data_IF_890250607082
#
_entry.id   IF_890250607082
#
_cell.length_a   1.000
_cell.length_b   1.000
_cell.length_c   1.000
_cell.angle_alpha   90.00
_cell.angle_beta   90.00
_cell.angle_gamma   90.00
#
_symmetry.space_group_name_H-M   'P 1'
#
loop_
_entity.id
_entity.type
_entity.pdbx_description
1 polymer ?
#
# COMPACT_ATOMS: atom_id res chain seq x y z
N UNK A 1 -3.30 -8.99 -7.97
CA UNK A 1 -2.53 -8.77 -8.99
C UNK A 1 -1.48 -7.37 -8.61
N UNK A 2 -0.45 -6.96 -9.31
CA UNK A 2 0.08 -6.01 -9.69
C UNK A 2 -0.95 -5.67 -10.82
N UNK A 3 -1.32 -3.93 -11.57
CA UNK A 3 -2.15 -2.80 -12.07
C UNK A 3 -1.36 -3.30 -13.18
N UNK A 4 0.11 -4.06 -13.42
CA UNK A 4 0.95 -3.75 -14.65
C UNK A 4 1.03 -4.69 -15.20
N UNK A 5 1.17 -5.23 -16.73
CA UNK A 5 1.02 -6.46 -17.25
C UNK A 5 2.13 -7.22 -16.92
N UNK A 6 2.24 -8.50 -16.66
CA UNK A 6 3.78 -9.04 -16.16
C UNK A 6 4.73 -9.18 -17.61
N UNK A 7 3.63 -9.38 -19.21
CA UNK A 7 4.27 -9.59 -19.74
C UNK A 7 5.19 -8.07 -20.18
N UNK A 8 4.75 -7.14 -20.57
CA UNK A 8 5.38 -5.77 -20.46
C UNK A 8 6.56 -5.71 -19.17
N UNK A 9 6.55 -5.66 -18.15
CA UNK A 9 7.47 -5.89 -17.11
C UNK A 9 8.74 -6.21 -17.51
N UNK A 10 8.69 -7.61 -17.85
CA UNK A 10 9.35 -8.26 -18.91
C UNK A 10 10.14 -8.11 -19.73
N UNK A 11 9.34 -7.66 -20.61
CA UNK A 11 10.06 -6.49 -21.94
C UNK A 11 11.23 -5.80 -21.42
N UNK A 12 10.85 -4.88 -20.27
CA UNK A 12 11.69 -3.84 -19.32
C UNK A 12 12.87 -4.18 -19.14
N UNK A 13 12.89 -5.08 -18.08
CA UNK A 13 13.47 -6.09 -17.57
C UNK A 13 14.79 -6.78 -18.46
N UNK A 14 14.27 -7.31 -19.86
CA UNK A 14 15.26 -8.12 -20.71
C UNK A 14 16.16 -6.62 -21.56
N UNK A 15 15.41 -5.35 -21.32
CA UNK A 15 16.82 -4.44 -21.73
C UNK A 15 17.78 -3.95 -20.54
N UNK A 16 17.62 -4.23 -19.80
CA UNK A 16 18.76 -3.78 -18.59
C UNK A 16 18.34 -2.51 -17.97
N UNK A 17 16.81 -2.02 -18.20
CA UNK A 17 16.69 -1.36 -17.60
C UNK A 17 15.70 -1.40 -16.08
N UNK A 18 16.48 -1.02 -14.87
CA UNK A 18 16.07 -1.08 -13.24
C UNK A 18 14.59 -0.64 -12.92
N UNK A 19 13.88 -2.04 -12.38
CA UNK A 19 12.64 -1.71 -12.09
C UNK A 19 12.57 -1.53 -10.48
N UNK A 20 11.87 -0.46 -10.06
CA UNK A 20 11.37 -0.54 -8.76
C UNK A 20 10.09 -1.02 -8.85
N UNK A 21 9.94 -2.05 -7.97
CA UNK A 21 8.14 -2.27 -8.00
C UNK A 21 7.63 -2.40 -6.54
N UNK A 22 6.41 -1.79 -6.16
CA UNK A 22 6.12 -1.67 -4.86
C UNK A 22 4.76 -1.87 -4.84
N UNK A 23 4.62 -2.78 -4.59
CA UNK A 23 3.43 -3.42 -3.96
C UNK A 23 2.95 -3.62 -2.52
N UNK A 24 2.91 -2.88 -1.92
CA UNK A 24 2.63 -2.89 -0.36
C UNK A 24 1.55 -3.24 -0.26
N UNK A 25 1.38 -4.53 0.57
CA UNK A 25 0.12 -5.12 1.11
C UNK A 25 -0.08 -5.41 2.60
N UNK A 26 0.76 -4.35 3.02
CA UNK A 26 0.68 -4.05 4.88
C UNK A 26 0.68 -2.18 4.65
N UNK A 27 0.24 -1.71 5.64
CA UNK A 27 0.19 -0.21 5.67
C UNK A 27 1.97 0.40 6.66
N UNK A 28 2.70 -0.67 7.01
CA UNK A 28 4.22 -0.50 7.36
C UNK A 28 4.71 -0.55 5.88
N UNK A 29 4.59 -1.71 4.98
CA UNK A 29 4.90 -1.75 3.50
C UNK A 29 5.24 0.00 3.01
N UNK A 30 4.17 0.51 2.99
CA UNK A 30 3.76 2.40 2.58
C UNK A 30 5.26 2.77 3.26
N UNK A 31 5.76 2.64 4.27
CA UNK A 31 7.00 3.46 5.03
C UNK A 31 8.17 2.87 4.89
N UNK A 32 8.11 1.64 4.31
CA UNK A 32 9.79 0.52 3.50
C UNK A 32 9.57 1.63 2.10
N UNK A 33 8.79 1.59 1.28
CA UNK A 33 8.38 2.15 -0.21
C UNK A 33 9.20 3.62 0.19
N UNK A 34 8.70 4.05 0.74
CA UNK A 34 9.59 5.40 1.07
C UNK A 34 11.15 5.71 1.51
N UNK A 35 11.25 4.70 2.62
CA UNK A 35 12.57 4.77 2.54
C UNK A 35 13.28 4.54 1.36
N UNK A 36 12.55 3.23 0.75
CA UNK A 36 13.19 2.85 -0.81
C UNK A 36 13.63 3.93 -1.85
N UNK A 37 12.31 4.53 -1.96
CA UNK A 37 12.43 5.53 -2.70
C UNK A 37 13.65 6.99 -2.58
N UNK A 38 13.51 7.24 -1.09
CA UNK A 38 14.25 8.31 -0.68
C UNK A 38 15.70 8.03 -0.59
N UNK A 39 16.31 6.56 -0.83
CA UNK A 39 17.57 6.21 -0.82
C UNK A 39 17.91 5.68 -2.88
N UNK A 40 17.10 5.52 -3.72
CA UNK A 40 16.47 5.47 -5.08
C UNK A 40 16.80 6.92 -5.70
N UNK A 41 16.78 8.22 -5.15
CA UNK A 41 16.42 9.55 -5.28
C UNK A 41 17.73 10.12 -4.90
N UNK A 42 18.57 9.89 -3.66
CA UNK A 42 19.32 10.28 -3.41
C UNK A 42 19.17 11.30 -1.94
N UNK A 43 17.91 11.12 -1.48
CA UNK A 43 17.19 12.00 -0.67
C UNK A 43 17.17 10.87 0.21
N UNK A 44 17.90 10.40 0.94
CA UNK A 44 17.95 8.96 2.10
C UNK A 44 17.07 9.88 3.53
N UNK A 45 17.61 10.90 3.33
CA UNK A 45 17.22 11.60 5.27
C UNK A 45 15.68 11.79 5.01
N UNK A 46 15.43 12.60 3.92
CA UNK A 46 13.61 12.79 4.19
C UNK A 46 13.34 11.57 4.07
N UNK A 47 13.49 10.33 3.29
CA UNK A 47 12.83 9.13 2.88
C UNK A 47 12.69 8.63 4.48
N UNK A 48 13.63 8.89 4.92
CA UNK A 48 13.17 8.02 6.13
C UNK A 48 12.55 8.66 7.30
N UNK A 49 12.81 10.22 7.59
CA UNK A 49 11.77 11.03 8.06
C UNK A 49 10.06 10.65 7.43
N UNK A 50 9.75 10.57 6.51
CA UNK A 50 8.37 10.59 5.73
C UNK A 50 8.32 8.99 6.22
N UNK A 51 8.69 8.27 6.40
CA UNK A 51 8.90 6.96 7.18
C UNK A 51 8.52 6.98 8.37
N UNK A 52 9.00 7.24 9.12
CA UNK A 52 9.06 7.51 10.50
C UNK A 52 7.69 8.24 10.85
N UNK A 53 7.19 9.47 10.41
CA UNK A 53 6.16 9.79 10.09
C UNK A 53 4.50 9.40 10.01
N UNK A 54 4.68 8.90 8.55
CA UNK A 54 3.57 7.40 8.59
C UNK A 54 3.31 6.60 9.20
N UNK A 55 4.63 5.90 9.74
CA UNK A 55 4.21 5.18 11.06
C UNK A 55 3.73 5.75 11.79
N UNK A 56 3.98 6.74 12.58
CA UNK A 56 3.47 7.71 14.41
C UNK A 56 2.18 7.66 13.54
N UNK A 57 1.97 8.46 12.85
CA UNK A 57 0.02 8.83 12.15
C UNK A 57 -0.39 7.43 11.83
N UNK A 58 -0.17 6.37 11.57
CA UNK A 58 -0.79 5.05 11.57
C UNK A 58 -0.85 4.88 12.65
N UNK A 59 -0.02 4.73 13.60
CA UNK A 59 -0.57 4.41 14.91
C UNK A 59 -1.03 4.89 15.86
N UNK A 60 -1.11 6.19 15.71
CA UNK A 60 -2.55 6.97 15.93
C UNK A 60 -4.15 6.52 15.97
N UNK A 61 -3.79 6.63 14.40
CA UNK A 61 -5.31 6.00 14.08
C UNK A 61 -5.28 4.35 14.13
N UNK A 62 -4.54 3.88 14.42
CA UNK A 62 -4.82 2.00 15.08
C UNK A 62 -5.64 2.96 16.67
N UNK A 63 -4.79 3.53 17.37
CA UNK A 63 -5.48 3.45 18.71
C UNK A 63 -6.68 4.07 18.84
N UNK A 64 -7.24 5.28 18.18
CA UNK A 64 -7.96 6.05 18.29
C UNK A 64 -9.02 4.90 17.61
N UNK A 65 -8.65 3.91 16.59
CA UNK A 65 -10.35 3.23 15.86
C UNK A 65 -10.11 1.84 16.64
N UNK A 66 -9.27 1.45 17.85
CA UNK A 66 -8.95 0.10 18.23
C UNK A 66 -10.66 0.15 19.42
N UNK A 67 -10.91 -1.04 18.95
CA UNK A 67 -11.99 -1.64 19.91
C UNK A 67 -13.90 -1.06 19.40
N UNK A 68 -13.66 -0.27 18.10
CA UNK A 68 -15.12 0.19 17.69
C UNK A 68 -15.74 -1.05 17.25
N UNK A 69 -16.87 -1.23 17.78
CA UNK A 69 -17.67 -2.61 17.02
C UNK A 69 -18.04 -2.91 15.87
N UNK A 70 -17.40 -4.04 15.09
CA UNK A 70 -17.22 -4.37 13.66
C UNK A 70 -18.54 -3.77 12.87
N UNK A 71 -18.28 -3.05 11.79
CA UNK A 71 -19.68 -2.74 10.99
C UNK A 71 -19.23 -3.80 9.29
N UNK A 72 -20.72 -3.88 8.57
CA UNK A 72 -20.30 -4.74 7.25
C UNK A 72 -20.18 -3.84 6.46
N UNK A 73 -19.21 -3.81 5.59
CA UNK A 73 -18.74 -2.80 4.23
C UNK A 73 -18.55 -3.81 2.99
N UNK A 74 -19.00 -3.01 2.14
CA UNK A 74 -18.69 -3.59 1.27
C UNK A 74 -18.25 -2.47 -0.15
N UNK A 75 -17.01 -3.07 -0.67
CA UNK A 75 -16.21 -1.60 -1.11
C UNK A 75 -16.74 -2.16 -2.88
N UNK A 76 -16.78 -1.72 -3.15
CA UNK A 76 -17.19 -1.17 -4.80
C UNK A 76 -15.94 -0.36 -5.67
N UNK A 77 -14.98 -1.42 -6.12
CA UNK A 77 -13.67 -0.45 -7.02
C UNK A 77 -14.18 0.16 -8.75
N UNK A 78 -15.49 -0.85 -9.18
CA UNK A 78 -15.69 -0.66 -10.27
C UNK A 78 -17.51 -1.12 -10.66
N UNK A 79 -17.81 -0.32 -11.69
CA UNK A 79 -19.27 -0.83 -11.73
C UNK A 79 -19.98 -1.65 -12.96
N UNK A 80 -19.02 -1.53 -13.75
CA UNK A 80 -19.59 -2.89 -14.91
C UNK A 80 -18.22 -3.73 -15.30
N UNK A 81 -18.44 -4.82 -14.97
CA UNK A 81 -19.43 -5.57 -14.39
C UNK A 81 -18.55 -4.73 -13.26
N UNK A 82 -19.93 -5.14 -12.18
CA UNK A 82 -19.81 -5.24 -10.76
C UNK A 82 -18.25 -6.06 -10.05
N UNK A 83 -17.45 -5.09 -9.61
CA UNK A 83 -16.13 -5.42 -8.89
C UNK A 83 -15.88 -5.18 -7.41
N UNK A 84 -15.32 -5.70 -6.89
CA UNK A 84 -15.17 -5.30 -5.40
C UNK A 84 -13.76 -6.38 -4.75
N UNK A 85 -12.89 -6.05 -3.89
CA UNK A 85 -11.51 -6.49 -3.08
C UNK A 85 -11.68 -8.23 -2.54
N UNK A 86 -11.12 -9.17 -2.93
CA UNK A 86 -11.18 -9.83 -2.27
C UNK A 86 -10.58 -10.19 -0.73
N UNK A 87 -10.14 -9.25 0.36
CA UNK A 87 -10.25 -9.21 1.34
C UNK A 87 -9.01 -8.98 1.86
N UNK A 88 -7.92 -9.21 0.34
CA UNK A 88 -6.20 -9.63 0.64
C UNK A 88 -5.50 -8.40 0.48
N UNK A 89 -6.50 -7.23 -0.21
CA UNK A 89 -5.64 -5.73 -0.61
C UNK A 89 -5.50 -5.53 0.33
N UNK A 90 -4.59 -3.73 0.63
CA UNK A 90 -4.26 -3.32 1.59
C UNK A 90 -5.60 -2.37 2.38
N UNK A 91 -6.37 -1.94 1.21
CA UNK A 91 -7.57 -1.58 1.30
C UNK A 91 -8.63 -1.89 2.26
N UNK A 92 -8.62 -3.83 1.79
CA UNK A 92 -9.65 -4.24 2.51
C UNK A 92 -9.15 -4.87 4.31
N UNK A 93 -7.21 -4.43 4.31
CA UNK A 93 -6.94 -4.53 6.06
C UNK A 93 -7.33 -3.41 6.64
N UNK A 94 -7.06 -2.21 6.14
CA UNK A 94 -7.48 -0.35 6.69
C UNK A 94 -9.19 -0.54 7.05
N UNK A 95 -10.04 -0.92 5.80
CA UNK A 95 -11.35 -1.46 6.53
C UNK A 95 -11.29 -1.84 7.35
N UNK A 96 -10.62 -2.91 8.11
CA UNK A 96 -11.12 -4.27 9.23
C UNK A 96 -10.56 -3.13 10.11
N UNK A 97 -9.26 -2.83 10.40
CA UNK A 97 -8.37 -1.88 10.88
C UNK A 97 -9.24 -0.85 11.26
N UNK A 98 -9.92 -0.30 11.04
CA UNK A 98 -10.96 0.97 11.56
C UNK A 98 -12.64 0.45 12.19
N UNK A 99 -12.62 -0.86 12.28
CA UNK A 99 -13.52 -1.38 12.50
C UNK A 99 -14.90 -1.97 11.89
N UNK A 100 -14.64 -2.15 10.38
CA UNK A 100 -15.27 -2.12 9.30
C UNK A 100 -14.82 -2.64 7.92
#
# INVERSE_FOLDING_TARGET
HSGNPTSELTRIDRLGIPIFRSEPRQLKHIATTLRRLGRLTGVEDHGHRLAKMFLADASTLKKQYNGRSPMRVFYQVWQDPLMTLNGKHLVSRLIRHCGG
#
